data_IF_649925163010
#
_entry.id   IF_649925163010
#
_cell.length_a   1.000
_cell.length_b   1.000
_cell.length_c   1.000
_cell.angle_alpha   90.00
_cell.angle_beta   90.00
_cell.angle_gamma   90.00
#
_symmetry.space_group_name_H-M   'P 1'
#
loop_
_entity.id
_entity.type
_entity.pdbx_description
1 polymer ?
#
# COMPACT_ATOMS: atom_id res chain seq x y z
N UNK A 1 -6.73 61.94 -17.52
CA UNK A 1 -5.74 61.00 -17.20
C UNK A 1 -5.71 60.56 -16.17
N UNK A 2 -6.29 59.32 -16.91
CA UNK A 2 -6.36 57.80 -16.09
C UNK A 2 -5.16 57.10 -16.00
N UNK A 3 -5.46 56.47 -14.84
CA UNK A 3 -3.93 55.64 -13.76
C UNK A 3 -4.15 54.77 -14.76
N UNK A 4 -3.34 54.03 -15.75
CA UNK A 4 -2.77 52.76 -16.35
C UNK A 4 -1.62 52.33 -15.44
N UNK A 5 -2.04 51.52 -14.31
CA UNK A 5 -0.83 51.27 -13.36
C UNK A 5 -1.63 50.66 -12.20
N UNK A 6 -2.18 48.99 -12.48
CA UNK A 6 -2.59 48.39 -11.89
C UNK A 6 -3.45 46.81 -12.34
N UNK A 7 -2.77 46.51 -13.38
CA UNK A 7 -3.23 45.30 -13.76
C UNK A 7 -2.07 44.55 -14.60
N UNK A 8 -1.06 44.45 -13.84
CA UNK A 8 -0.13 43.64 -15.08
C UNK A 8 1.26 42.95 -14.08
N UNK A 9 0.93 43.45 -12.98
CA UNK A 9 2.29 42.53 -12.53
C UNK A 9 1.82 41.45 -11.94
N UNK A 10 0.37 40.73 -11.70
CA UNK A 10 -0.03 39.59 -10.97
C UNK A 10 -0.25 38.24 -10.95
N UNK A 11 -0.13 38.34 -12.71
CA UNK A 11 -0.15 37.55 -13.73
C UNK A 11 1.07 37.20 -14.35
N UNK A 12 2.10 37.88 -14.32
CA UNK A 12 3.32 37.53 -14.65
C UNK A 12 4.24 36.71 -13.46
N UNK A 13 3.85 36.65 -12.29
CA UNK A 13 4.50 36.25 -11.23
C UNK A 13 4.26 35.01 -10.82
N UNK A 14 3.45 34.14 -11.62
CA UNK A 14 2.59 32.92 -11.60
C UNK A 14 2.06 32.91 -12.96
N UNK A 15 2.75 32.14 -13.76
CA UNK A 15 2.69 31.85 -14.90
C UNK A 15 1.50 31.12 -15.39
N UNK A 16 0.44 31.60 -16.27
CA UNK A 16 -0.54 30.95 -16.83
C UNK A 16 -0.33 28.88 -16.64
N UNK A 17 0.29 28.82 -16.70
CA UNK A 17 0.77 27.09 -16.76
C UNK A 17 1.26 26.81 -15.16
N UNK A 18 1.65 27.46 -14.15
CA UNK A 18 2.21 27.44 -12.92
C UNK A 18 0.62 27.04 -11.95
N UNK A 19 -0.26 27.61 -12.47
CA UNK A 19 -1.37 27.31 -11.71
C UNK A 19 -2.53 26.19 -12.51
N UNK A 20 -2.01 25.34 -13.69
CA UNK A 20 -2.94 24.39 -14.21
C UNK A 20 -2.67 23.03 -13.24
N UNK A 21 -3.98 22.80 -12.44
CA UNK A 21 -3.59 21.73 -11.72
C UNK A 21 -4.16 21.95 -10.40
N UNK A 22 -4.14 20.76 -9.85
CA UNK A 22 -4.56 20.52 -8.63
C UNK A 22 -3.37 20.95 -7.18
N UNK A 23 -3.67 21.88 -6.99
CA UNK A 23 -2.91 22.59 -6.03
C UNK A 23 -2.26 22.30 -4.55
N UNK A 24 -2.91 20.83 -4.46
CA UNK A 24 -2.19 20.24 -3.72
C UNK A 24 -0.94 19.43 -4.08
N UNK A 25 -0.39 19.09 -5.40
CA UNK A 25 0.41 18.41 -5.91
C UNK A 25 1.26 19.39 -6.57
N UNK A 26 1.42 20.88 -6.39
CA UNK A 26 2.26 21.86 -6.63
C UNK A 26 3.91 22.12 -5.66
N UNK A 27 4.54 22.08 -6.23
CA UNK A 27 6.13 22.64 -5.54
C UNK A 27 6.17 23.66 -6.13
N UNK A 28 5.65 25.08 -5.04
CA UNK A 28 6.28 26.26 -5.19
C UNK A 28 7.78 26.51 -5.02
N UNK A 29 8.85 26.41 -6.32
CA UNK A 29 10.04 26.93 -6.00
C UNK A 29 10.32 28.29 -5.78
N UNK A 30 10.85 28.94 -5.12
CA UNK A 30 11.08 30.17 -4.87
C UNK A 30 12.05 31.09 -6.43
N UNK A 31 11.74 32.33 -6.65
CA UNK A 31 12.29 32.62 -7.99
C UNK A 31 11.44 32.72 -8.82
N UNK A 32 12.24 32.58 -9.99
CA UNK A 32 12.28 32.64 -11.74
C UNK A 32 12.17 30.95 -11.91
N UNK A 33 11.70 29.87 -11.15
CA UNK A 33 12.05 28.21 -11.26
C UNK A 33 10.69 27.37 -10.94
N UNK A 34 10.81 26.99 -12.25
CA UNK A 34 9.19 26.25 -12.95
C UNK A 34 8.13 25.64 -11.74
N UNK A 35 7.53 25.69 -11.66
CA UNK A 35 6.32 25.27 -10.35
C UNK A 35 6.24 23.56 -10.82
N UNK A 36 6.84 22.48 -10.14
CA UNK A 36 6.58 21.38 -10.25
C UNK A 36 5.83 20.89 -9.95
N UNK A 37 4.89 20.10 -10.83
CA UNK A 37 3.53 19.01 -9.92
C UNK A 37 4.84 17.56 -9.44
N UNK A 38 3.43 17.00 -8.43
CA UNK A 38 4.16 15.78 -8.08
C UNK A 38 4.86 15.22 -9.24
N UNK A 39 3.40 14.99 -10.01
CA UNK A 39 3.90 14.36 -10.85
C UNK A 39 5.06 13.90 -12.04
N UNK A 40 5.22 15.56 -12.23
CA UNK A 40 6.30 15.96 -12.89
C UNK A 40 8.07 15.66 -11.79
N UNK A 41 7.64 15.27 -10.92
CA UNK A 41 8.83 15.32 -9.92
C UNK A 41 9.31 13.72 -10.14
N UNK A 42 7.69 12.73 -9.97
CA UNK A 42 8.26 11.56 -10.51
C UNK A 42 8.49 11.41 -11.66
N UNK A 43 8.30 12.08 -12.69
CA UNK A 43 8.71 11.99 -14.14
C UNK A 43 9.89 12.13 -14.55
N UNK A 44 10.65 12.85 -13.79
CA UNK A 44 11.99 13.77 -13.26
C UNK A 44 12.67 12.29 -13.11
N UNK A 45 12.22 11.72 -11.80
CA UNK A 45 13.06 10.78 -11.13
C UNK A 45 12.76 9.41 -11.73
N UNK A 46 11.47 9.17 -12.66
CA UNK A 46 11.34 8.20 -13.80
C UNK A 46 12.47 8.24 -14.66
N UNK A 47 12.48 9.61 -15.35
CA UNK A 47 13.42 9.75 -16.46
C UNK A 47 15.65 9.11 -15.85
N UNK A 48 15.19 9.20 -14.77
CA UNK A 48 16.67 9.07 -14.22
C UNK A 48 17.15 7.44 -13.85
N UNK A 49 15.63 7.22 -13.40
CA UNK A 49 15.43 5.78 -12.71
C UNK A 49 15.10 4.65 -13.27
N UNK A 50 14.32 4.90 -14.50
CA UNK A 50 13.01 4.00 -15.10
C UNK A 50 13.98 2.64 -15.98
N UNK A 51 15.36 2.67 -15.93
CA UNK A 51 16.29 1.48 -16.31
C UNK A 51 15.40 0.08 -16.10
N UNK A 52 14.65 -0.62 -17.03
CA UNK A 52 14.29 -1.75 -16.65
C UNK A 52 12.61 -2.03 -16.74
N UNK A 53 12.07 -0.69 -16.27
CA UNK A 53 10.61 -0.61 -16.52
C UNK A 53 10.12 -0.49 -17.46
N UNK A 54 8.94 -1.88 -17.48
CA UNK A 54 8.06 -1.69 -18.99
C UNK A 54 7.22 -0.42 -19.04
N UNK A 55 6.95 -0.17 -20.34
CA UNK A 55 5.84 0.86 -20.58
C UNK A 55 4.46 0.76 -20.05
N UNK A 56 4.05 -0.62 -19.90
CA UNK A 56 3.14 -0.82 -19.18
C UNK A 56 2.79 -0.11 -17.97
N UNK A 57 4.14 -0.50 -16.69
CA UNK A 57 4.36 -0.45 -15.34
C UNK A 57 4.50 1.03 -15.87
N UNK A 58 4.77 1.63 -16.07
CA UNK A 58 4.68 2.83 -16.24
C UNK A 58 3.49 3.51 -16.75
N UNK A 59 2.90 3.38 -17.42
CA UNK A 59 1.44 4.05 -17.44
C UNK A 59 0.72 3.70 -16.15
N UNK A 60 0.62 2.75 -16.00
CA UNK A 60 -0.03 2.19 -14.89
C UNK A 60 0.54 3.33 -13.68
N UNK A 61 1.64 3.55 -12.92
CA UNK A 61 2.05 4.49 -12.34
C UNK A 61 2.01 6.09 -12.50
N UNK A 62 1.95 6.55 -13.88
CA UNK A 62 1.19 8.17 -14.12
C UNK A 62 -0.70 7.80 -14.19
N UNK A 63 -1.24 6.78 -14.43
CA UNK A 63 -2.94 6.95 -13.75
C UNK A 63 -3.57 5.42 -12.87
N UNK A 64 -2.33 5.64 -12.14
CA UNK A 64 -3.09 4.52 -10.84
C UNK A 64 -4.48 4.80 -10.60
N UNK A 65 -5.25 3.67 -10.25
CA UNK A 65 -6.31 3.93 -9.35
C UNK A 65 -6.27 3.25 -8.07
N UNK A 66 -7.56 3.49 -7.62
CA UNK A 66 -7.61 2.75 -6.17
C UNK A 66 -7.10 3.25 -5.40
N UNK A 67 -6.17 4.26 -5.13
CA UNK A 67 -5.39 4.95 -4.07
C UNK A 67 -6.23 5.62 -3.25
N UNK A 68 -5.93 5.09 -1.81
CA UNK A 68 -6.54 5.56 -0.43
C UNK A 68 -7.67 4.09 -0.21
N UNK A 69 -8.27 4.31 1.00
CA UNK A 69 -9.47 3.22 1.48
C UNK A 69 -10.55 3.92 1.00
N UNK A 70 -10.87 2.70 0.62
CA UNK A 70 -12.57 3.27 0.22
C UNK A 70 -13.58 3.56 0.95
N UNK A 71 -14.38 4.20 0.87
CA UNK A 71 -15.79 4.51 1.77
C UNK A 71 -16.21 3.20 2.57
N UNK A 72 -16.71 2.76 3.68
CA UNK A 72 -17.01 1.77 4.06
C UNK A 72 -16.28 0.17 4.35
N UNK A 73 -14.61 0.38 4.05
CA UNK A 73 -14.40 -0.63 3.93
C UNK A 73 -14.10 -1.86 5.54
N UNK A 74 -14.44 -3.06 5.42
CA UNK A 74 -14.15 -4.03 6.43
C UNK A 74 -13.01 -4.81 6.20
N UNK A 75 -12.12 -4.52 5.70
CA UNK A 75 -11.23 -5.24 6.11
C UNK A 75 -10.29 -4.38 5.48
N UNK A 76 -8.84 -4.58 6.07
CA UNK A 76 -7.48 -3.91 5.71
C UNK A 76 -6.65 -5.16 6.52
N UNK A 77 -5.09 -4.30 5.55
CA UNK A 77 -4.17 -5.10 5.96
C UNK A 77 -2.47 -4.61 5.64
N UNK A 78 -1.88 -4.96 6.58
CA UNK A 78 -0.14 -4.56 6.35
C UNK A 78 1.05 -5.63 5.88
N UNK A 79 1.34 -5.45 4.79
CA UNK A 79 2.67 -6.18 4.76
C UNK A 79 3.86 -5.46 4.28
N UNK A 80 4.96 -6.35 4.44
CA UNK A 80 6.46 -5.85 4.07
C UNK A 80 6.79 -4.94 4.43
N UNK A 81 8.34 -4.58 4.30
CA UNK A 81 8.80 -3.38 4.80
C UNK A 81 9.38 -2.45 3.77
N UNK A 82 9.34 -1.12 3.83
CA UNK A 82 10.05 -0.45 2.93
C UNK A 82 11.60 -0.36 3.33
N UNK A 83 12.28 0.55 2.67
CA UNK A 83 13.89 0.90 2.82
C UNK A 83 13.95 1.47 4.16
N UNK A 84 12.80 2.07 4.42
CA UNK A 84 13.09 2.93 5.77
C UNK A 84 12.48 2.42 7.02
N UNK A 85 12.09 1.29 6.77
CA UNK A 85 11.80 0.35 8.08
C UNK A 85 9.77 0.30 8.50
N UNK A 86 9.39 1.14 7.26
CA UNK A 86 7.76 1.46 7.57
C UNK A 86 7.25 0.43 6.63
N UNK A 87 5.98 0.31 6.53
CA UNK A 87 4.71 -0.52 6.23
C UNK A 87 4.87 -0.55 4.73
N UNK A 88 5.26 -1.19 3.82
CA UNK A 88 5.43 -0.70 2.49
C UNK A 88 4.05 -1.15 1.74
N UNK A 89 2.96 -1.72 2.31
CA UNK A 89 1.96 -1.63 1.35
C UNK A 89 0.68 -1.95 2.47
N UNK A 90 -0.47 -1.12 2.29
CA UNK A 90 -1.42 -1.34 3.13
C UNK A 90 -2.71 -1.57 2.03
N UNK A 91 -3.59 -2.42 2.03
CA UNK A 91 -4.65 -2.93 1.35
C UNK A 91 -5.71 -2.67 2.34
N UNK A 92 -7.06 -2.08 1.49
CA UNK A 92 -8.16 -1.92 1.96
C UNK A 92 -9.43 -2.63 1.01
N UNK A 93 -10.75 -3.08 1.58
CA UNK A 93 -11.49 -3.79 1.29
C UNK A 93 -12.70 -3.53 1.69
N UNK A 94 -13.93 -3.26 0.34
CA UNK A 94 -15.20 -3.49 0.90
C UNK A 94 -15.42 -4.97 0.40
N UNK A 95 -15.55 -5.64 1.22
CA UNK A 95 -16.27 -6.99 0.92
C UNK A 95 -17.56 -7.35 1.49
N UNK A 96 -18.08 -8.21 0.37
CA UNK A 96 -19.77 -8.59 0.71
C UNK A 96 -19.81 -9.44 1.25
N UNK A 97 -20.42 -9.71 2.51
CA UNK A 97 -20.08 -10.79 3.57
C UNK A 97 -21.15 -11.84 3.50
N UNK A 98 -21.83 -11.51 1.94
CA UNK A 98 -22.99 -12.93 1.42
C UNK A 98 -22.33 -13.54 0.76
N UNK A 99 -21.53 -13.14 -0.08
CA UNK A 99 -20.61 -13.63 -1.44
C UNK A 99 -18.88 -13.65 -1.14
N UNK A 100 -18.74 -12.83 -0.34
CA UNK A 100 -17.45 -13.39 -0.33
C UNK A 100 -16.55 -12.62 -1.36
N UNK A 101 -17.70 -11.13 -1.81
CA UNK A 101 -16.42 -10.90 -3.44
C UNK A 101 -15.99 -9.60 -2.80
N UNK A 102 -14.99 -9.07 -3.02
CA UNK A 102 -14.31 -7.88 -3.05
C UNK A 102 -15.13 -6.94 -4.26
N UNK A 103 -15.96 -5.83 -3.42
CA UNK A 103 -17.03 -5.09 -4.05
C UNK A 103 -15.80 -3.25 -4.62
N UNK A 104 -15.18 -3.34 -3.69
CA UNK A 104 -13.78 -2.26 -3.75
C UNK A 104 -12.29 -2.38 -2.86
N UNK A 105 -11.72 -2.02 -3.23
CA UNK A 105 -10.49 -2.54 -3.13
C UNK A 105 -9.65 -1.41 -3.12
N UNK A 106 -8.69 -0.88 -2.16
CA UNK A 106 -7.69 0.39 -2.37
C UNK A 106 -6.63 0.16 -1.64
N UNK A 107 -5.39 1.27 -1.99
CA UNK A 107 -4.20 0.88 -1.05
C UNK A 107 -3.93 2.59 -0.71
N UNK A 108 -2.75 2.17 0.54
CA UNK A 108 -1.51 3.19 0.35
C UNK A 108 -0.17 2.60 0.41
N UNK A 109 0.62 3.13 0.03
CA UNK A 109 2.13 2.68 0.34
C UNK A 109 3.01 3.78 0.23
N UNK A 110 4.32 3.45 0.94
CA UNK A 110 5.47 4.18 0.80
C UNK A 110 6.36 3.87 -0.16
N UNK A 111 6.00 2.65 -0.71
CA UNK A 111 7.64 1.93 -1.46
C UNK A 111 7.74 3.33 -2.86
N UNK A 112 8.34 2.07 -3.95
CA UNK A 112 8.91 2.53 -4.93
C UNK A 112 7.78 2.43 -6.14
N UNK A 113 8.15 3.26 -7.25
CA UNK A 113 6.70 3.30 -8.27
C UNK A 113 6.82 1.67 -8.47
N UNK A 114 7.82 0.81 -9.00
CA UNK A 114 7.14 -0.42 -8.86
C UNK A 114 6.47 -0.95 -7.78
N UNK A 115 6.13 -0.55 -6.55
CA UNK A 115 5.33 -1.06 -5.79
C UNK A 115 3.71 -0.45 -5.56
N UNK A 116 3.76 1.14 -6.24
CA UNK A 116 3.06 1.50 -6.83
C UNK A 116 1.71 0.82 -7.74
N UNK A 117 2.40 0.67 -8.60
CA UNK A 117 2.14 0.16 -9.80
C UNK A 117 1.58 -1.42 -9.28
N UNK A 118 1.94 -2.35 -8.93
CA UNK A 118 1.50 -3.50 -8.23
C UNK A 118 0.57 -3.34 -7.34
N UNK A 119 0.42 -2.24 -6.33
CA UNK A 119 -0.64 -2.07 -5.69
C UNK A 119 -2.19 -1.57 -6.35
N UNK A 120 -1.53 -0.93 -7.45
CA UNK A 120 -2.63 -0.39 -8.41
C UNK A 120 -3.49 -1.72 -9.28
N UNK A 121 -2.75 -2.68 -9.69
CA UNK A 121 -2.65 -3.57 -10.10
C UNK A 121 -3.57 -4.19 -9.93
N UNK A 122 -3.02 -4.78 -8.84
CA UNK A 122 -3.81 -6.20 -7.83
C UNK A 122 -4.61 -5.32 -7.33
N UNK A 123 -5.28 -4.62 -6.89
CA UNK A 123 -6.52 -3.76 -6.48
C UNK A 123 -7.49 -3.76 -7.45
N UNK A 124 -6.94 -3.94 -8.53
CA UNK A 124 -7.76 -3.90 -10.00
C UNK A 124 -8.30 -5.19 -10.54
N UNK A 125 -7.11 -5.83 -10.18
CA UNK A 125 -7.67 -7.59 -10.51
C UNK A 125 -8.09 -8.31 -9.24
N UNK A 126 -8.43 -8.13 -8.30
CA UNK A 126 -9.41 -8.26 -7.17
C UNK A 126 -10.61 -7.27 -7.35
N UNK A 127 -11.15 -6.63 -8.13
CA UNK A 127 -12.45 -6.12 -7.50
C UNK A 127 -13.47 -7.26 -9.06
N UNK A 128 -13.96 -7.53 -8.06
CA UNK A 128 -15.25 -8.19 -8.42
C UNK A 128 -15.02 -9.91 -8.51
N UNK A 129 -14.09 -10.27 -7.85
CA UNK A 129 -13.52 -11.62 -7.19
C UNK A 129 -14.26 -11.67 -5.85
N UNK A 130 -14.53 -13.46 -5.69
CA UNK A 130 -14.64 -14.65 -4.76
C UNK A 130 -12.93 -14.31 -4.06
N UNK A 131 -12.90 -14.92 -3.01
CA UNK A 131 -11.67 -15.21 -1.93
C UNK A 131 -10.85 -16.18 -2.88
N UNK A 132 -11.54 -17.32 -3.59
CA UNK A 132 -10.82 -18.79 -3.95
C UNK A 132 -9.86 -18.07 -5.14
N UNK A 133 -11.19 -17.19 -5.98
CA UNK A 133 -10.14 -16.80 -7.36
C UNK A 133 -8.85 -15.86 -7.01
N UNK A 134 -9.16 -14.64 -5.97
CA UNK A 134 -8.21 -13.47 -5.70
C UNK A 134 -7.04 -14.45 -4.57
N UNK A 135 -7.34 -15.47 -3.62
CA UNK A 135 -5.59 -16.40 -3.55
C UNK A 135 -5.67 -16.88 -4.52
N UNK A 136 -6.00 -17.06 -5.93
CA UNK A 136 -5.00 -17.93 -6.92
C UNK A 136 -4.09 -17.23 -7.45
N UNK A 137 -3.89 -15.56 -7.56
CA UNK A 137 -3.55 -14.84 -8.12
C UNK A 137 -1.90 -14.82 -7.17
N UNK A 138 -1.04 -15.21 -8.21
CA UNK A 138 0.66 -14.96 -7.89
C UNK A 138 1.14 -13.95 -8.19
N UNK A 139 2.43 -13.99 -7.70
CA UNK A 139 3.46 -12.40 -8.21
C UNK A 139 3.61 -12.99 -9.67
N UNK A 140 3.86 -13.81 -10.28
CA UNK A 140 3.92 -13.97 -11.64
C UNK A 140 2.90 -12.99 -12.12
N UNK A 141 1.24 -13.30 -11.97
CA UNK A 141 0.40 -12.88 -12.93
C UNK A 141 0.54 -11.33 -12.33
N UNK A 142 0.93 -10.78 -11.29
CA UNK A 142 1.09 -9.50 -11.13
C UNK A 142 1.96 -8.96 -12.16
N UNK A 143 3.20 -9.58 -12.17
CA UNK A 143 4.59 -8.93 -13.22
C UNK A 143 3.70 -9.12 -14.73
N UNK A 144 2.95 -10.20 -15.28
CA UNK A 144 2.73 -10.17 -16.20
C UNK A 144 1.46 -9.01 -16.88
N UNK A 145 0.62 -8.57 -15.89
CA UNK A 145 -0.16 -8.41 -16.29
C UNK A 145 0.43 -6.37 -16.17
N UNK A 146 2.00 -6.07 -15.91
CA UNK A 146 2.50 -5.06 -16.01
C UNK A 146 3.45 -5.08 -17.28
N UNK A 147 3.36 -6.17 -17.84
CA UNK A 147 4.59 -6.09 -18.67
C UNK A 147 5.91 -6.18 -18.49
N UNK A 148 6.09 -6.83 -16.71
CA UNK A 148 7.43 -6.67 -16.15
C UNK A 148 7.58 -5.76 -15.32
N UNK A 149 8.36 -6.43 -14.40
CA UNK A 149 8.89 -5.46 -13.18
C UNK A 149 10.46 -5.90 -13.18
N UNK A 150 11.09 -4.57 -13.04
CA UNK A 150 12.82 -5.12 -12.76
C UNK A 150 13.20 -5.75 -11.67
N UNK A 151 14.28 -6.22 -11.95
CA UNK A 151 14.70 -7.96 -11.23
C UNK A 151 15.10 -7.45 -9.74
N UNK A 152 15.44 -6.08 -9.28
CA UNK A 152 15.93 -5.43 -8.00
C UNK A 152 14.23 -4.97 -7.33
N UNK A 153 13.05 -5.30 -7.67
CA UNK A 153 11.76 -4.64 -7.29
C UNK A 153 10.73 -5.93 -7.22
N UNK A 154 11.15 -7.01 -7.85
CA UNK A 154 10.57 -8.22 -7.57
C UNK A 154 9.44 -8.57 -6.69
N UNK A 155 10.38 -8.39 -4.89
CA UNK A 155 9.49 -8.16 -4.08
C UNK A 155 8.19 -7.65 -4.12
N UNK A 156 8.15 -6.37 -4.49
CA UNK A 156 6.76 -5.76 -5.02
C UNK A 156 5.81 -6.01 -5.55
N UNK A 157 5.92 -7.78 -6.12
CA UNK A 157 5.03 -8.42 -6.89
C UNK A 157 4.38 -9.54 -5.87
N UNK A 158 5.52 -9.87 -5.10
CA UNK A 158 5.14 -10.39 -3.72
C UNK A 158 4.15 -9.68 -2.70
N UNK A 159 4.36 -9.03 -2.86
CA UNK A 159 3.62 -7.98 -1.84
C UNK A 159 2.64 -7.77 -2.20
N UNK A 160 2.10 -7.48 -2.63
CA UNK A 160 0.91 -7.22 -3.92
C UNK A 160 0.09 -8.50 -3.53
N UNK A 161 0.63 -10.12 -4.10
CA UNK A 161 -0.32 -10.86 -4.23
C UNK A 161 -0.80 -11.48 -2.48
N UNK A 162 0.83 -11.59 -2.09
CA UNK A 162 1.00 -11.96 -0.26
C UNK A 162 -0.28 -10.55 0.48
N UNK A 163 -0.19 -9.82 -0.02
CA UNK A 163 -1.13 -8.53 0.56
C UNK A 163 -2.80 -9.41 0.63
N UNK A 164 -2.90 -9.89 -0.70
CA UNK A 164 -4.27 -10.14 -1.02
C UNK A 164 -5.01 -11.63 0.26
N UNK A 165 -3.90 -12.32 0.57
CA UNK A 165 -3.93 -13.11 1.58
C UNK A 165 -4.20 -12.38 2.91
N UNK A 166 -3.19 -11.48 3.44
CA UNK A 166 -3.43 -10.90 4.43
C UNK A 166 -4.81 -10.49 4.52
N UNK A 167 -5.27 -9.85 3.69
CA UNK A 167 -6.41 -9.00 3.74
C UNK A 167 -7.52 -9.91 3.94
N UNK A 168 -8.00 -11.15 3.24
CA UNK A 168 -8.49 -12.09 3.70
C UNK A 168 -8.47 -12.28 4.76
N UNK A 169 -7.30 -12.42 5.79
CA UNK A 169 -7.20 -13.36 6.52
C UNK A 169 -7.55 -12.09 7.70
N UNK A 170 -7.51 -10.77 7.99
CA UNK A 170 -7.74 -9.72 8.53
C UNK A 170 -9.40 -9.65 8.41
N UNK A 171 -10.16 -9.92 7.15
CA UNK A 171 -11.48 -10.03 7.18
C UNK A 171 -11.80 -11.19 7.93
N UNK A 172 -11.41 -12.44 7.51
CA UNK A 172 -11.94 -13.05 8.80
C UNK A 172 -11.90 -13.33 10.15
N UNK A 173 -10.67 -12.38 10.85
CA UNK A 173 -10.56 -12.17 11.79
C UNK A 173 -11.54 -11.51 12.30
N UNK A 174 -11.42 -10.54 11.79
CA UNK A 174 -12.71 -9.55 12.06
C UNK A 174 -14.24 -10.12 12.17
N UNK A 175 -14.16 -11.29 11.41
CA UNK A 175 -15.20 -12.23 11.38
C UNK A 175 -15.26 -13.35 12.28
N UNK A 176 -14.25 -12.95 13.51
CA UNK A 176 -13.83 -13.88 14.65
C UNK A 176 -13.87 -15.47 14.17
N UNK A 177 -12.86 -15.59 13.14
CA UNK A 177 -12.73 -16.85 12.84
C UNK A 177 -11.85 -17.46 13.84
N UNK A 178 -11.48 -18.62 13.37
CA UNK A 178 -10.52 -19.83 14.79
C UNK A 178 -8.92 -19.64 13.90
N UNK A 179 -8.02 -20.06 14.03
CA UNK A 179 -7.11 -20.41 13.70
C UNK A 179 -6.94 -21.60 12.44
N UNK A 180 -7.92 -22.66 12.98
CA UNK A 180 -8.22 -23.91 11.97
C UNK A 180 -8.95 -23.07 10.44
N UNK A 181 -9.74 -22.34 10.80
CA UNK A 181 -10.18 -21.46 9.88
C UNK A 181 -9.23 -21.20 8.76
N UNK A 182 -8.45 -20.15 9.59
CA UNK A 182 -7.09 -19.33 8.54
C UNK A 182 -6.60 -20.51 8.33
N UNK A 183 -6.01 -21.43 8.69
CA UNK A 183 -4.82 -22.24 8.49
C UNK A 183 -5.66 -22.58 7.13
N UNK A 184 -7.16 -22.76 7.34
CA UNK A 184 -7.24 -23.64 6.14
C UNK A 184 -7.52 -22.84 5.08
N UNK A 185 -8.30 -21.82 5.26
CA UNK A 185 -8.28 -20.85 3.63
C UNK A 185 -7.18 -19.91 3.12
N UNK A 186 -6.65 -19.22 4.61
CA UNK A 186 -5.33 -18.42 4.13
C UNK A 186 -4.39 -19.15 5.09
N UNK A 187 -3.48 -20.36 4.47
CA UNK A 187 -2.13 -20.93 5.12
C UNK A 187 -1.01 -20.39 5.09
N UNK A 188 -1.03 -20.16 6.51
CA UNK A 188 0.68 -19.43 6.73
C UNK A 188 1.63 -20.03 7.50
N UNK A 189 3.26 -20.36 6.98
CA UNK A 189 3.52 -20.77 7.48
C UNK A 189 4.42 -19.87 8.90
N UNK A 190 4.51 -19.38 9.35
CA UNK A 190 4.17 -18.50 10.40
C UNK A 190 5.80 -19.10 11.27
N UNK A 191 6.34 -19.97 11.28
CA UNK A 191 7.79 -20.30 11.53
C UNK A 191 8.88 -20.31 10.73
N UNK A 192 8.39 -20.15 9.15
CA UNK A 192 8.65 -19.78 7.64
C UNK A 192 9.66 -18.50 8.12
N UNK A 193 10.87 -18.54 8.29
CA UNK A 193 11.96 -17.12 7.78
C UNK A 193 11.97 -17.25 6.42
N UNK A 194 11.28 -17.86 5.92
CA UNK A 194 11.21 -17.22 4.48
C UNK A 194 10.01 -16.48 3.66
N UNK A 195 8.90 -16.26 4.54
CA UNK A 195 7.98 -15.83 4.03
C UNK A 195 8.72 -13.89 4.22
N UNK A 196 8.96 -13.20 2.72
CA UNK A 196 9.30 -11.88 2.85
C UNK A 196 8.78 -10.54 3.13
N UNK A 197 6.86 -11.43 3.10
CA UNK A 197 5.98 -10.23 3.97
C UNK A 197 5.82 -10.30 5.46
N UNK A 198 6.52 -11.17 6.10
CA UNK A 198 6.52 -11.54 7.55
C UNK A 198 6.93 -9.91 8.10
N UNK A 199 7.60 -9.34 8.26
CA UNK A 199 8.22 -8.56 9.17
C UNK A 199 7.22 -7.52 9.34
N UNK A 200 6.21 -7.06 8.58
CA UNK A 200 5.08 -6.61 8.89
C UNK A 200 3.74 -6.82 7.89
N UNK A 201 3.64 -8.09 8.87
CA UNK A 201 2.16 -8.95 8.67
C UNK A 201 1.12 -8.82 9.36
N UNK A 202 -0.04 -7.87 8.95
CA UNK A 202 -1.16 -7.86 9.87
C UNK A 202 -1.47 -9.66 10.09
N UNK A 203 -1.95 -10.57 8.98
CA UNK A 203 -2.10 -11.71 9.25
C UNK A 203 -1.62 -12.58 10.03
N UNK A 204 -0.38 -12.13 10.22
CA UNK A 204 0.57 -12.66 11.34
C UNK A 204 0.52 -12.40 12.71
N UNK A 205 0.34 -10.88 12.81
CA UNK A 205 0.06 -10.62 14.15
C UNK A 205 -0.92 -10.99 15.08
N UNK A 206 -2.19 -11.13 13.96
CA UNK A 206 -3.43 -11.94 14.33
C UNK A 206 -3.73 -12.86 14.77
N UNK A 207 -2.86 -14.16 13.78
CA UNK A 207 -2.53 -15.51 14.17
C UNK A 207 -1.65 -15.61 15.61
N UNK A 208 -0.40 -14.91 15.95
CA UNK A 208 0.17 -14.98 17.69
C UNK A 208 -1.31 -14.92 18.48
N UNK A 209 -1.70 -13.61 18.03
CA UNK A 209 -2.81 -13.01 18.82
C UNK A 209 -3.66 -14.06 19.52
N UNK A 210 -4.49 -14.70 18.09
CA UNK A 210 -5.48 -16.02 18.80
C UNK A 210 -4.61 -17.26 19.59
N UNK A 211 -3.03 -16.85 19.21
CA UNK A 211 -2.58 -18.35 19.49
C UNK A 211 -2.22 -18.43 21.27
N UNK A 212 -1.75 -17.33 21.06
CA UNK A 212 -1.46 -16.53 22.87
C UNK A 212 -2.29 -15.03 23.38
N UNK A 213 -3.62 -15.17 23.49
CA UNK A 213 -4.49 -14.51 23.69
C UNK A 213 -3.29 -13.29 25.22
N UNK A 214 -3.65 -12.26 24.95
CA UNK A 214 -3.08 -11.62 26.51
C UNK A 214 -4.00 -11.69 27.36
N UNK A 215 -3.72 -12.13 28.54
CA UNK A 215 -4.76 -12.53 29.38
C UNK A 215 -5.05 -11.46 30.39
N UNK A 216 -6.27 -11.12 30.28
CA UNK A 216 -6.58 -9.74 30.95
C UNK A 216 -6.02 -9.31 32.68
N UNK A 217 -5.34 -10.38 33.01
CA UNK A 217 -4.46 -10.48 34.59
C UNK A 217 -2.91 -9.78 34.04
N UNK A 218 -2.69 -9.69 32.53
CA UNK A 218 -0.95 -9.63 32.55
C UNK A 218 -0.05 -7.85 33.08
N UNK A 219 -1.06 -7.40 33.91
CA UNK A 219 -0.53 -6.13 34.80
C UNK A 219 0.43 -6.45 35.83
N UNK A 220 0.77 -7.32 36.45
CA UNK A 220 1.70 -8.04 37.02
C UNK A 220 3.07 -8.38 36.79
N UNK A 221 3.69 -7.28 36.37
CA UNK A 221 5.21 -7.56 36.37
C UNK A 221 5.69 -7.78 37.93
N UNK A 222 6.24 -9.05 38.16
CA UNK A 222 6.79 -8.51 39.57
C UNK A 222 8.13 -7.76 39.66
N UNK A 223 7.53 -7.11 40.62
CA UNK A 223 8.68 -6.03 40.66
C UNK A 223 10.05 -6.39 41.05
N UNK A 224 11.01 -6.64 40.58
CA UNK A 224 12.35 -7.44 41.71
C UNK A 224 12.82 -6.10 42.19
N UNK A 225 12.04 -5.97 43.27
CA UNK A 225 12.47 -4.95 44.55
C UNK A 225 13.22 -5.97 45.45
N UNK A 226 13.28 -6.90 45.93
CA UNK A 226 13.36 -7.17 47.18
C UNK A 226 14.22 -8.48 46.84
N UNK A 227 15.90 -8.62 46.58
CA UNK A 227 17.05 -9.25 46.39
C UNK A 227 17.95 -8.74 46.82
N UNK A 228 18.26 -7.94 47.40
CA UNK A 228 19.63 -7.02 48.21
C UNK A 228 19.28 -6.88 49.25
N UNK A 229 19.74 -7.98 50.24
CA UNK A 229 20.11 -7.87 52.03
C UNK A 229 19.81 -8.40 52.82
N UNK A 230 20.59 -9.13 52.84
CA UNK A 230 21.71 -10.56 53.64
C UNK A 230 22.57 -10.61 53.71
#
# INVERSE_FOLDING_TARGET
>A
MGSRFAHDHGEEMFGKESIVGDSRNVYVVPDDRAVLRTADVYQTEVEAGTAGYSDTLLSVVANFMNSGAPEGYNAQCMVGKSKRGEVALRLFAVIDPETETFLKVGFKTRGCLAMTACASTICSMIEGMGFDEALAITPDDVKAALGGVPSDKVHTAYFAAEGVRALIGDYLLWQGATLDELDRIVPCDEYSISCIVCEHCSLRDGRIELRFPLSPEGQDVPSNAEAVGA
#
